data_IF_081493707732
#
_entry.id   IF_081493707732
#
_cell.length_a   1.000
_cell.length_b   1.000
_cell.length_c   1.000
_cell.angle_alpha   90.00
_cell.angle_beta   90.00
_cell.angle_gamma   90.00
#
_symmetry.space_group_name_H-M   'P 1'
#
loop_
_entity.id
_entity.type
_entity.pdbx_description
1 polymer ?
#
# COMPACT_ATOMS: atom_id res chain seq x y z
N UNK A 1 -4.11 10.21 20.11
CA UNK A 1 -2.84 10.85 20.79
C UNK A 1 -2.82 12.40 20.57
N UNK A 2 -2.79 12.74 21.62
CA UNK A 2 -2.64 14.52 21.53
C UNK A 2 -1.21 14.68 21.73
N UNK A 3 -1.05 15.75 20.90
CA UNK A 3 0.36 16.81 20.91
C UNK A 3 -0.38 18.13 21.40
N UNK A 4 0.37 18.68 22.60
CA UNK A 4 0.20 20.16 22.87
C UNK A 4 1.82 20.62 22.59
N UNK A 5 1.28 21.86 22.10
CA UNK A 5 2.39 23.26 22.02
C UNK A 5 2.99 23.56 23.43
N UNK A 6 4.22 24.26 23.22
CA UNK A 6 4.87 24.83 24.44
C UNK A 6 3.89 25.72 25.13
N UNK A 7 3.00 26.32 24.26
CA UNK A 7 1.75 26.92 24.96
C UNK A 7 0.84 26.50 25.84
N UNK A 8 0.59 25.34 25.67
CA UNK A 8 -0.16 24.24 26.60
C UNK A 8 -1.54 24.11 25.42
N UNK A 9 -1.50 24.29 24.33
CA UNK A 9 -2.67 24.45 23.40
C UNK A 9 -2.53 23.13 22.86
N UNK A 10 -3.67 22.66 22.70
CA UNK A 10 -3.54 21.28 22.13
C UNK A 10 -3.10 21.35 20.36
N UNK A 11 -2.22 20.68 19.93
CA UNK A 11 -2.21 20.88 18.34
C UNK A 11 -2.74 19.61 17.62
N UNK A 12 -2.40 18.55 17.86
CA UNK A 12 -2.81 16.94 17.61
C UNK A 12 -4.07 16.40 18.52
N UNK A 13 -5.23 15.99 17.96
CA UNK A 13 -5.92 15.22 19.29
C UNK A 13 -6.64 14.10 18.36
N UNK A 14 -7.51 13.56 18.97
CA UNK A 14 -8.32 12.55 18.05
C UNK A 14 -8.94 12.59 17.12
N UNK A 15 -9.31 14.35 16.27
CA UNK A 15 -10.47 14.82 15.53
C UNK A 15 -9.67 15.31 14.59
N UNK A 16 -8.00 14.95 14.48
CA UNK A 16 -6.80 15.94 13.72
C UNK A 16 -6.93 15.01 12.81
N UNK A 17 -6.45 15.33 11.58
CA UNK A 17 -6.21 15.00 10.48
C UNK A 17 -5.18 14.08 10.19
N UNK A 18 -5.14 13.01 10.10
CA UNK A 18 -3.66 12.12 10.26
C UNK A 18 -3.48 11.33 8.91
N UNK A 19 -2.27 10.95 8.75
CA UNK A 19 -1.76 9.99 7.47
C UNK A 19 -0.68 9.10 8.73
N UNK A 20 -0.98 7.99 8.09
CA UNK A 20 0.18 6.66 8.23
C UNK A 20 0.28 5.95 7.92
N UNK A 21 1.82 4.99 7.71
CA UNK A 21 2.07 4.23 7.13
C UNK A 21 1.22 2.50 8.29
N UNK A 22 0.03 1.59 7.52
CA UNK A 22 -0.22 0.84 8.82
C UNK A 22 -0.05 -0.34 8.14
N UNK A 23 0.34 -0.43 6.99
CA UNK A 23 1.16 -2.05 6.68
C UNK A 23 2.31 -1.39 5.81
N UNK A 24 3.54 -2.25 5.97
CA UNK A 24 4.93 -2.04 4.97
C UNK A 24 5.23 -3.81 5.23
N UNK A 25 5.35 -4.10 3.92
CA UNK A 25 5.64 -5.55 4.32
C UNK A 25 6.40 -5.74 2.55
N UNK A 26 7.24 -6.91 2.51
CA UNK A 26 7.79 -7.65 1.22
C UNK A 26 6.62 -8.02 0.68
N UNK A 27 6.58 -8.30 -0.87
CA UNK A 27 5.37 -8.96 -1.63
C UNK A 27 6.61 -9.40 -2.36
N UNK A 28 6.48 -10.73 -3.00
CA UNK A 28 7.47 -11.20 -4.35
C UNK A 28 6.92 -12.10 -4.85
N UNK A 29 7.01 -11.81 -6.08
CA UNK A 29 5.87 -12.81 -7.39
C UNK A 29 7.37 -13.53 -8.16
N UNK A 30 7.37 -14.62 -8.56
CA UNK A 30 8.19 -15.78 -9.60
C UNK A 30 7.56 -16.50 -10.58
N UNK A 31 6.31 -16.00 -10.55
CA UNK A 31 6.14 -16.90 -11.43
C UNK A 31 4.46 -16.47 -12.48
N UNK A 32 3.69 -17.77 -12.90
CA UNK A 32 2.26 -16.78 -13.66
C UNK A 32 1.54 -15.54 -12.95
N UNK A 33 0.37 -15.19 -13.70
CA UNK A 33 -0.74 -14.16 -13.52
C UNK A 33 -1.10 -14.75 -11.86
N UNK A 34 -0.81 -13.82 -11.08
CA UNK A 34 -1.35 -13.74 -9.55
C UNK A 34 -1.34 -13.00 -8.41
N UNK A 35 -2.14 -12.79 -7.69
CA UNK A 35 -2.16 -11.92 -7.06
C UNK A 35 -1.87 -12.17 -5.29
N UNK A 36 -1.78 -11.64 -4.14
CA UNK A 36 -1.43 -11.39 -3.01
C UNK A 36 -2.57 -10.54 -2.18
N UNK A 37 -3.07 -11.46 -1.02
CA UNK A 37 -3.88 -10.26 0.08
C UNK A 37 -2.95 -10.75 0.98
N UNK A 38 -3.16 -8.99 1.41
CA UNK A 38 -2.88 -8.39 2.81
C UNK A 38 -3.75 -7.86 3.58
N UNK A 39 -4.24 -8.51 4.96
CA UNK A 39 -4.82 -8.16 5.90
C UNK A 39 -4.85 -6.32 6.43
N UNK A 40 -5.69 -5.54 6.56
CA UNK A 40 -4.97 -4.12 6.70
C UNK A 40 -6.49 -3.69 7.52
N UNK A 41 -7.01 -4.31 8.69
CA UNK A 41 -8.59 -4.09 9.26
C UNK A 41 -8.68 -2.64 9.45
N UNK A 42 -9.41 -2.49 9.54
CA UNK A 42 -10.32 -0.50 9.35
C UNK A 42 -9.68 0.13 8.22
N UNK A 43 -9.24 -0.26 6.97
CA UNK A 43 -8.75 0.77 5.97
C UNK A 43 -9.31 0.15 4.94
N UNK A 44 -9.81 0.91 3.64
CA UNK A 44 -10.64 0.88 2.80
C UNK A 44 -10.48 1.55 1.28
N UNK A 45 -11.01 1.49 0.43
CA UNK A 45 -10.93 2.39 -0.74
C UNK A 45 -11.30 4.71 -0.45
N UNK A 46 -12.29 4.44 0.37
CA UNK A 46 -12.49 5.63 1.07
C UNK A 46 -11.36 6.34 2.66
N UNK A 47 -10.80 5.69 2.81
CA UNK A 47 -9.61 5.85 3.86
C UNK A 47 -8.31 5.87 3.92
N UNK A 48 -8.01 5.21 2.98
CA UNK A 48 -6.84 4.36 2.56
C UNK A 48 -6.01 4.50 0.88
N UNK A 49 -4.81 3.99 0.85
CA UNK A 49 -4.24 3.84 -0.47
C UNK A 49 -3.10 3.12 0.00
N UNK A 50 -3.01 2.21 -0.78
CA UNK A 50 -2.10 1.24 -1.20
C UNK A 50 -0.92 1.28 -2.51
N UNK A 51 0.26 1.18 -2.25
CA UNK A 51 1.03 1.91 -3.42
C UNK A 51 2.28 0.19 -3.10
N UNK A 52 3.13 0.30 -4.16
CA UNK A 52 4.37 -0.70 -4.04
C UNK A 52 5.74 0.17 -4.62
N UNK A 53 6.72 0.24 -3.92
CA UNK A 53 8.13 0.55 -4.20
C UNK A 53 8.88 -0.68 -4.40
N UNK A 54 10.07 -0.46 -5.67
CA UNK A 54 10.96 -1.48 -6.09
C UNK A 54 11.92 -1.58 -4.33
N UNK A 55 11.91 -2.70 -3.97
CA UNK A 55 13.43 -3.72 -3.12
C UNK A 55 14.61 -3.86 -3.88
N UNK A 56 14.76 -2.77 -4.75
CA UNK A 56 16.10 -3.17 -5.28
C UNK A 56 16.46 -1.85 -6.09
N UNK A 57 17.40 -1.91 -6.64
CA UNK A 57 18.12 -1.27 -8.51
C UNK A 57 17.20 -1.34 -9.42
N UNK A 58 16.23 -0.44 -9.77
CA UNK A 58 15.92 0.09 -10.99
C UNK A 58 16.71 -0.09 -12.55
N UNK A 59 16.05 -1.01 -13.50
CA UNK A 59 16.55 -1.35 -14.73
C UNK A 59 15.28 -1.01 -15.30
N UNK A 60 15.66 -0.99 -16.55
CA UNK A 60 15.00 -0.45 -17.98
C UNK A 60 13.42 -1.32 -18.10
N UNK A 61 13.89 -2.77 -17.79
CA UNK A 61 12.88 -3.60 -18.21
C UNK A 61 11.89 -3.96 -17.12
N UNK A 62 12.30 -3.62 -15.41
CA UNK A 62 11.52 -3.74 -14.43
C UNK A 62 9.73 -3.05 -14.67
N UNK A 63 9.34 -4.05 -14.06
CA UNK A 63 7.57 -3.72 -14.28
C UNK A 63 7.43 -3.77 -13.11
N UNK A 64 6.44 -2.83 -12.45
CA UNK A 64 5.37 -2.68 -11.07
C UNK A 64 4.10 -3.36 -11.11
N UNK A 65 4.62 -3.68 -9.72
CA UNK A 65 3.08 -4.90 -8.96
C UNK A 65 1.51 -3.34 -8.98
N UNK A 66 0.70 -4.01 -9.55
CA UNK A 66 -0.56 -3.09 -9.42
C UNK A 66 -1.41 -3.81 -7.95
N UNK A 67 -1.59 -2.67 -7.59
CA UNK A 67 -2.69 -2.35 -6.10
C UNK A 67 -4.00 -2.33 -6.15
N UNK A 68 -4.52 -2.79 -5.34
CA UNK A 68 -5.93 -2.61 -5.09
C UNK A 68 -6.32 -2.44 -3.97
N UNK A 69 -7.14 -1.43 -3.11
CA UNK A 69 -7.71 -1.54 -1.82
C UNK A 69 -9.05 -2.19 -1.49
N UNK A 70 -9.17 -3.20 -1.08
CA UNK A 70 -10.90 -3.82 -0.53
C UNK A 70 -10.74 -3.09 0.93
N UNK A 71 -11.66 -3.48 0.91
CA UNK A 71 -12.51 -3.48 2.66
C UNK A 71 -11.68 -4.40 3.26
N UNK A 72 -10.64 -3.89 4.24
CA UNK A 72 -9.82 -4.15 5.25
C UNK A 72 -8.56 -5.57 4.62
N UNK A 73 -8.56 -5.19 3.28
CA UNK A 73 -7.63 -6.29 2.55
C UNK A 73 -6.75 -5.22 1.68
N UNK A 74 -5.53 -5.50 1.72
CA UNK A 74 -4.71 -5.03 0.09
C UNK A 74 -4.20 -5.68 -0.55
N UNK A 75 -4.86 -6.17 -1.72
CA UNK A 75 -4.18 -7.01 -2.85
C UNK A 75 -3.41 -6.38 -3.66
N UNK A 76 -2.54 -7.18 -4.02
CA UNK A 76 -1.04 -6.95 -5.04
C UNK A 76 -1.34 -8.00 -6.15
N UNK A 77 -1.84 -7.34 -7.55
CA UNK A 77 -0.87 -8.07 -8.73
C UNK A 77 -0.05 -8.08 -9.07
N UNK A 78 0.56 -9.03 -9.80
CA UNK A 78 1.85 -9.02 -10.71
C UNK A 78 1.50 -8.93 -12.25
N UNK A 79 0.31 -8.28 -12.46
CA UNK A 79 0.29 -8.14 -13.52
C UNK A 79 -1.32 -7.12 -13.45
N UNK A 80 -1.63 -6.22 -14.52
CA UNK A 80 -2.55 -5.25 -15.29
C UNK A 80 -4.02 -5.73 -14.98
N UNK A 81 -4.39 -5.33 -13.91
CA UNK A 81 -5.67 -6.12 -13.48
C UNK A 81 -6.95 -5.46 -14.82
N UNK A 82 -7.90 -6.74 -14.67
CA UNK A 82 -8.75 -6.17 -15.90
C UNK A 82 -8.37 -6.16 -17.69
N UNK A 83 -6.55 -6.18 -17.50
CA UNK A 83 -6.50 -6.42 -19.41
C UNK A 83 -5.51 -8.39 -19.58
N UNK A 84 -6.36 -8.28 -20.12
CA UNK A 84 -5.84 -9.87 -20.15
C UNK A 84 -4.83 -10.33 -21.14
N UNK A 85 -4.28 -9.35 -22.00
CA UNK A 85 -3.20 -8.87 -23.03
C UNK A 85 -2.14 -8.51 -21.81
N UNK A 86 -1.92 -8.38 -20.68
CA UNK A 86 -0.88 -7.52 -19.80
C UNK A 86 0.08 -8.60 -19.31
N UNK A 87 1.28 -8.20 -19.27
CA UNK A 87 2.33 -9.51 -19.14
C UNK A 87 2.70 -9.11 -17.57
N UNK A 88 3.10 -10.26 -17.13
CA UNK A 88 3.48 -10.06 -15.65
C UNK A 88 4.71 -9.41 -15.26
N UNK A 89 4.72 -9.51 -13.78
CA UNK A 89 5.64 -8.54 -13.22
C UNK A 89 6.44 -9.53 -12.07
N UNK A 90 7.85 -9.94 -12.34
CA UNK A 90 8.47 -11.14 -11.06
C UNK A 90 9.27 -10.08 -10.73
N UNK A 91 9.89 -10.44 -9.37
CA UNK A 91 10.84 -9.97 -8.47
C UNK A 91 10.32 -9.49 -6.99
N UNK A 92 10.67 -8.65 -5.91
CA UNK A 92 10.35 -8.55 -4.68
C UNK A 92 10.17 -6.72 -4.88
N UNK A 93 8.95 -6.71 -3.97
CA UNK A 93 8.58 -5.00 -4.16
C UNK A 93 7.67 -4.96 -2.69
N UNK A 94 8.24 -4.05 -1.97
CA UNK A 94 7.65 -3.23 -0.44
C UNK A 94 6.26 -2.54 -0.98
N UNK A 95 4.71 -3.38 -0.50
CA UNK A 95 4.00 -2.69 -0.29
C UNK A 95 3.58 -2.30 0.81
N UNK A 96 3.54 -0.73 0.53
CA UNK A 96 3.12 0.16 1.60
C UNK A 96 1.64 0.64 1.73
N UNK A 97 0.49 0.56 2.75
CA UNK A 97 -0.37 0.97 3.07
C UNK A 97 -0.72 1.94 3.96
N UNK A 98 -0.90 3.39 3.44
CA UNK A 98 -1.62 4.60 4.16
C UNK A 98 -3.10 4.18 4.54
N UNK A 99 -3.42 4.93 6.22
CA UNK A 99 -4.64 5.03 6.28
C UNK A 99 -4.90 6.67 6.44
N UNK A 100 -5.71 7.39 6.11
CA UNK A 100 -6.14 8.91 6.56
C UNK A 100 -7.50 8.33 7.77
N UNK A 101 -7.76 9.15 8.85
CA UNK A 101 -8.14 9.54 9.62
C UNK A 101 -8.24 10.76 9.96
#
# INVERSE_FOLDING_TARGET
MRVWGGDGTPQLDENSFTIRVVLSTLVTFSGGKSSQDFSVPGVDASNGVAFVIPNGPYNDRDRQFETELLSGVARVYNHTRTYEASLIAAGTMRLIVMRFK
#
